data_IF_431236781615
#
_entry.id   IF_431236781615
#
_cell.length_a   1.000
_cell.length_b   1.000
_cell.length_c   1.000
_cell.angle_alpha   90.00
_cell.angle_beta   90.00
_cell.angle_gamma   90.00
#
_symmetry.space_group_name_H-M   'P 1'
#
loop_
_entity.id
_entity.type
_entity.pdbx_description
1 polymer ?
#
# COMPACT_ATOMS: atom_id res chain seq x y z
N UNK A 1 1.40 -5.69 -22.43
CA UNK A 1 2.56 -5.12 -21.67
C UNK A 1 1.96 -3.89 -21.04
N UNK A 2 1.60 -4.14 -19.55
CA UNK A 2 1.62 -2.99 -18.79
C UNK A 2 3.08 -2.25 -18.01
N UNK A 3 2.83 -1.05 -18.33
CA UNK A 3 4.20 -0.53 -17.43
C UNK A 3 4.02 -0.27 -15.95
N UNK A 4 4.92 -0.52 -15.31
CA UNK A 4 4.36 -0.78 -13.74
C UNK A 4 3.98 0.01 -13.37
N UNK A 5 3.27 0.31 -12.88
CA UNK A 5 2.41 1.52 -12.11
C UNK A 5 3.40 2.34 -10.55
N UNK A 6 4.66 1.54 -11.10
CA UNK A 6 5.53 2.14 -9.90
C UNK A 6 6.44 3.28 -10.04
N UNK A 7 6.07 3.95 -11.46
CA UNK A 7 6.96 4.84 -11.37
C UNK A 7 6.76 5.90 -11.07
N UNK A 8 7.65 6.58 -9.49
CA UNK A 8 6.96 7.91 -8.84
C UNK A 8 6.46 8.88 -9.86
N UNK A 9 5.07 8.96 -9.84
CA UNK A 9 4.43 10.13 -10.66
C UNK A 9 4.84 11.24 -9.68
N UNK A 10 6.04 12.23 -10.26
CA UNK A 10 6.78 13.38 -9.84
C UNK A 10 5.28 14.11 -9.38
N UNK A 11 5.22 14.78 -7.90
CA UNK A 11 4.01 15.46 -8.02
C UNK A 11 4.25 16.75 -8.27
N UNK A 12 3.35 17.25 -9.10
CA UNK A 12 3.17 18.55 -9.89
C UNK A 12 3.53 20.11 -8.99
N UNK A 13 4.88 20.31 -9.27
CA UNK A 13 4.89 21.86 -8.78
C UNK A 13 4.34 22.65 -9.62
N UNK A 14 3.64 23.73 -8.99
CA UNK A 14 3.32 24.45 -9.89
C UNK A 14 3.79 25.81 -9.09
N UNK A 15 3.84 26.68 -9.77
CA UNK A 15 4.05 28.43 -9.30
C UNK A 15 2.51 29.27 -9.61
N UNK A 16 2.08 29.10 -8.70
CA UNK A 16 0.26 30.04 -9.07
C UNK A 16 0.10 31.54 -9.30
N UNK A 17 1.65 32.32 -8.58
CA UNK A 17 1.66 33.94 -8.94
C UNK A 17 3.37 33.84 -8.50
N UNK A 18 3.72 35.12 -9.59
CA UNK A 18 5.20 35.23 -9.42
C UNK A 18 6.16 35.14 -10.12
N UNK A 19 6.85 35.20 -11.11
CA UNK A 19 7.89 34.76 -11.49
C UNK A 19 9.29 34.02 -10.30
N UNK A 20 8.95 32.86 -10.40
CA UNK A 20 10.49 31.95 -9.37
C UNK A 20 11.35 31.82 -10.26
N UNK A 21 12.41 32.29 -9.51
CA UNK A 21 14.01 32.06 -10.14
C UNK A 21 14.34 30.20 -10.29
N UNK A 22 15.09 30.27 -11.03
CA UNK A 22 15.49 28.90 -11.21
C UNK A 22 15.82 28.60 -10.12
N UNK A 23 16.61 29.03 -9.25
CA UNK A 23 17.54 28.63 -8.21
C UNK A 23 16.62 28.82 -6.87
N UNK A 24 15.12 29.40 -6.55
CA UNK A 24 14.47 29.68 -5.88
C UNK A 24 13.27 28.14 -5.61
N UNK A 25 13.07 27.81 -7.58
CA UNK A 25 12.21 26.65 -7.24
C UNK A 25 13.23 25.17 -6.88
N UNK A 26 14.39 25.29 -7.47
CA UNK A 26 15.63 24.65 -6.72
C UNK A 26 15.60 24.53 -5.21
N UNK A 27 15.59 25.22 -4.65
CA UNK A 27 15.59 25.24 -3.17
C UNK A 27 14.12 24.75 -2.48
N UNK A 28 13.12 25.12 -3.22
CA UNK A 28 11.79 24.48 -2.68
C UNK A 28 12.11 23.11 -2.67
N UNK A 29 12.20 22.60 -3.65
CA UNK A 29 12.84 21.51 -4.62
C UNK A 29 13.36 20.66 -3.19
N UNK A 30 14.29 21.25 -3.67
CA UNK A 30 15.77 20.16 -2.47
C UNK A 30 14.90 20.38 -0.99
N UNK A 31 14.45 21.32 -0.56
CA UNK A 31 13.82 21.28 0.64
C UNK A 31 12.84 20.04 1.29
N UNK A 32 11.63 19.91 -0.18
CA UNK A 32 11.03 19.08 -0.19
C UNK A 32 11.34 17.66 0.06
N UNK A 33 12.26 17.50 -1.28
CA UNK A 33 12.68 16.25 -0.89
C UNK A 33 13.87 15.14 -0.12
N UNK A 34 14.47 16.72 0.69
CA UNK A 34 15.04 15.84 1.88
C UNK A 34 14.12 15.60 3.13
N UNK A 35 13.30 16.83 3.27
CA UNK A 35 11.86 16.29 4.11
C UNK A 35 11.21 15.15 3.72
N UNK A 36 10.69 14.47 2.17
CA UNK A 36 10.18 13.33 1.91
C UNK A 36 12.00 11.97 2.46
N UNK A 37 12.62 12.39 2.14
CA UNK A 37 13.55 10.82 1.93
C UNK A 37 13.78 10.73 3.64
N UNK A 38 13.88 11.99 4.13
CA UNK A 38 13.18 11.92 5.74
C UNK A 38 12.25 10.88 6.19
N UNK A 39 11.47 10.93 5.82
CA UNK A 39 10.03 10.33 5.87
C UNK A 39 10.10 8.67 5.98
N UNK A 40 10.91 8.22 4.31
CA UNK A 40 10.98 7.15 4.11
C UNK A 40 11.60 6.99 4.56
N UNK A 41 12.93 7.08 5.53
CA UNK A 41 13.91 5.98 6.07
C UNK A 41 13.29 5.73 7.74
N UNK A 42 11.87 6.60 8.27
CA UNK A 42 11.37 6.09 8.87
C UNK A 42 10.09 5.14 8.58
N UNK A 43 9.61 5.10 7.19
CA UNK A 43 8.33 4.47 6.70
C UNK A 43 8.78 2.85 6.99
N UNK A 44 8.52 2.39 7.82
CA UNK A 44 8.43 0.46 8.05
C UNK A 44 7.48 0.61 7.33
N UNK A 45 7.32 -0.53 6.32
CA UNK A 45 6.06 -1.13 5.36
C UNK A 45 6.16 -2.21 6.39
N UNK A 46 5.00 -2.85 7.21
CA UNK A 46 4.70 -4.29 7.09
C UNK A 46 4.29 -5.00 6.30
N UNK A 47 5.89 -5.89 6.46
CA UNK A 47 5.63 -7.23 5.46
C UNK A 47 4.77 -7.73 5.56
N UNK A 48 3.71 -8.08 4.50
CA UNK A 48 2.59 -8.76 4.45
C UNK A 48 2.67 -10.26 4.99
N UNK A 49 2.28 -10.33 6.27
CA UNK A 49 2.89 -11.73 7.17
C UNK A 49 1.26 -12.56 6.95
N UNK A 50 1.55 -13.35 5.95
CA UNK A 50 0.40 -14.53 5.82
C UNK A 50 0.52 -15.25 7.54
N UNK A 51 -0.86 -14.52 7.77
CA UNK A 51 -0.90 -15.95 9.50
C UNK A 51 -0.60 -17.12 9.29
N UNK A 52 -0.47 -17.94 9.86
CA UNK A 52 -0.60 -19.68 10.10
C UNK A 52 -1.69 -20.04 9.56
N UNK A 53 -2.86 -18.97 10.27
CA UNK A 53 -4.27 -19.39 10.10
C UNK A 53 -5.01 -19.54 8.93
N UNK A 54 -4.51 -18.22 7.84
CA UNK A 54 -4.49 -18.16 6.46
C UNK A 54 -3.68 -18.72 5.95
N UNK A 55 -2.62 -19.46 6.13
CA UNK A 55 -2.02 -20.34 5.61
C UNK A 55 -2.85 -22.21 5.36
N UNK A 56 -3.40 -22.06 6.75
CA UNK A 56 -4.06 -23.25 6.91
C UNK A 56 -5.75 -23.64 7.00
N UNK A 57 -6.46 -22.17 6.43
CA UNK A 57 -7.34 -21.84 6.00
C UNK A 57 -8.26 -22.51 4.96
N UNK A 58 -7.17 -23.53 4.14
CA UNK A 58 -7.19 -24.49 2.93
C UNK A 58 -8.47 -25.28 2.77
N UNK A 59 -9.03 -25.54 4.20
CA UNK A 59 -10.22 -26.82 4.53
C UNK A 59 -11.44 -25.75 4.92
N UNK A 60 -11.79 -24.92 5.13
CA UNK A 60 -12.85 -24.50 5.55
C UNK A 60 -13.87 -23.23 4.88
N UNK A 61 -13.13 -22.74 3.77
CA UNK A 61 -13.80 -21.95 2.43
C UNK A 61 -14.53 -22.96 1.71
N UNK A 62 -14.77 -24.55 1.72
CA UNK A 62 -15.55 -25.22 1.48
C UNK A 62 -16.59 -25.22 2.45
N UNK A 63 -18.18 -24.20 2.76
CA UNK A 63 -18.97 -23.84 2.95
C UNK A 63 -19.46 -25.16 4.10
N UNK A 64 -19.91 -25.05 4.99
CA UNK A 64 -20.27 -26.26 5.91
C UNK A 64 -21.35 -26.55 5.42
N UNK A 65 -21.10 -28.16 4.92
CA UNK A 65 -22.38 -28.82 4.52
C UNK A 65 -23.56 -28.71 5.44
N UNK A 66 -24.62 -27.83 5.38
CA UNK A 66 -25.81 -27.27 6.04
C UNK A 66 -27.03 -28.64 5.48
N UNK A 67 -26.99 -29.33 4.40
CA UNK A 67 -27.50 -30.15 3.35
C UNK A 67 -27.26 -31.71 4.53
N UNK A 68 -26.44 -31.71 5.02
CA UNK A 68 -25.73 -32.81 5.63
C UNK A 68 -26.45 -32.66 7.46
N UNK A 69 -27.85 -33.81 7.74
CA UNK A 69 -28.15 -34.05 8.92
C UNK A 69 -27.13 -34.03 9.76
N UNK A 70 -26.54 -33.48 10.96
CA UNK A 70 -25.75 -33.75 12.09
C UNK A 70 -26.11 -34.89 12.74
N UNK A 71 -26.22 -35.97 11.90
CA UNK A 71 -26.19 -37.52 12.47
C UNK A 71 -26.86 -37.66 13.18
N UNK A 72 -26.56 -38.41 14.15
CA UNK A 72 -27.34 -39.32 15.32
C UNK A 72 -27.57 -38.29 16.26
N UNK A 73 -27.39 -36.75 15.98
CA UNK A 73 -27.79 -35.92 17.10
C UNK A 73 -28.06 -34.52 16.62
N UNK A 74 -29.12 -35.05 15.28
CA UNK A 74 -30.79 -34.30 15.18
C UNK A 74 -31.27 -35.73 15.39
N UNK A 75 -32.24 -34.93 16.43
CA UNK A 75 -33.30 -35.66 17.22
C UNK A 75 -34.08 -36.94 16.20
#
# INVERSE_FOLDING_TARGET
>A
MSLPDDAPTAAPLQVRRGDASPEELAAVIAVVSESLAREEQTAVVDEPTVSAWQVSARGVRSGLRRDVPWGRWAG
#
